data_IF_039907127708
#
_entry.id   IF_039907127708
#
_cell.length_a   1.000
_cell.length_b   1.000
_cell.length_c   1.000
_cell.angle_alpha   90.00
_cell.angle_beta   90.00
_cell.angle_gamma   90.00
#
_symmetry.space_group_name_H-M   'P 1'
#
loop_
_entity.id
_entity.type
_entity.pdbx_description
1 polymer ?
#
# COMPACT_ATOMS: atom_id res chain seq x y z
N UNK A 1 -8.52 -4.48 -9.94
CA UNK A 1 -6.96 -4.81 -10.68
C UNK A 1 -5.73 -4.86 -9.87
N UNK A 2 -4.70 -5.13 -9.72
CA UNK A 2 -3.73 -5.54 -8.13
C UNK A 2 -2.53 -3.90 -8.78
N UNK A 3 -1.98 -3.26 -8.12
CA UNK A 3 -1.03 -2.30 -8.22
C UNK A 3 0.52 -3.08 -8.06
N UNK A 4 1.49 -3.36 -8.71
CA UNK A 4 2.50 -4.09 -8.57
C UNK A 4 3.01 -3.17 -7.25
N UNK A 5 3.76 -4.02 -6.53
CA UNK A 5 4.59 -3.35 -5.64
C UNK A 5 5.74 -3.41 -5.72
N UNK A 6 6.73 -2.31 -5.31
CA UNK A 6 8.12 -2.89 -5.17
C UNK A 6 8.68 -3.46 -4.43
N UNK A 7 9.77 -3.50 -4.87
CA UNK A 7 11.00 -4.56 -4.27
C UNK A 7 10.52 -4.94 -2.75
N UNK A 8 11.18 -3.57 -1.76
CA UNK A 8 11.04 -3.81 -0.60
C UNK A 8 9.54 -4.07 0.18
N UNK A 9 8.43 -4.46 -0.32
CA UNK A 9 7.19 -4.44 0.29
C UNK A 9 6.64 -5.47 -0.97
N UNK A 10 6.95 -6.50 -1.26
CA UNK A 10 6.63 -7.24 -2.02
C UNK A 10 6.57 -9.04 -1.36
N UNK A 11 6.85 -9.24 -0.75
CA UNK A 11 6.36 -10.05 0.61
C UNK A 11 5.53 -9.93 1.15
N UNK A 12 5.42 -8.36 1.55
CA UNK A 12 4.49 -8.31 2.45
C UNK A 12 2.88 -8.39 1.81
N UNK A 13 3.21 -7.72 0.79
CA UNK A 13 2.20 -8.24 -0.10
C UNK A 13 1.43 -9.27 -0.87
N UNK A 14 2.24 -10.28 -0.70
CA UNK A 14 2.37 -11.68 -1.25
C UNK A 14 1.91 -12.22 -0.27
N UNK A 15 1.97 -12.02 1.22
CA UNK A 15 1.93 -13.01 2.39
C UNK A 15 0.24 -12.79 3.15
N UNK A 16 0.25 -10.97 2.89
CA UNK A 16 -1.06 -10.08 3.24
C UNK A 16 -2.29 -10.47 2.76
N UNK A 17 -1.64 -9.97 0.87
CA UNK A 17 -2.26 -9.51 0.06
C UNK A 17 -2.48 -8.24 -0.05
N UNK A 18 -3.16 -7.62 -1.14
CA UNK A 18 -2.94 -5.99 -1.65
C UNK A 18 -3.62 -5.19 0.01
N UNK A 19 -4.59 -5.71 -0.16
CA UNK A 19 -5.54 -4.70 1.07
C UNK A 19 -5.49 -4.56 2.24
N UNK A 20 -4.86 -6.00 2.84
CA UNK A 20 -4.33 -6.16 4.41
C UNK A 20 -2.81 -5.33 4.10
N UNK A 21 -2.12 -5.47 3.54
CA UNK A 21 -0.73 -4.89 2.98
C UNK A 21 -0.85 -3.51 3.22
N UNK A 22 -2.11 -2.90 2.05
CA UNK A 22 -1.97 -1.23 2.25
C UNK A 22 -2.45 -1.01 3.54
N UNK A 23 -3.40 -1.74 4.63
CA UNK A 23 -3.84 -1.15 5.80
C UNK A 23 -2.35 -1.62 6.62
N UNK A 24 -1.45 -2.40 6.53
CA UNK A 24 -0.41 -2.63 7.43
C UNK A 24 0.52 -1.69 7.16
N UNK A 25 0.84 -1.13 6.15
CA UNK A 25 1.76 -0.72 6.08
C UNK A 25 1.21 1.27 6.26
N UNK A 26 0.09 0.93 5.81
CA UNK A 26 -0.65 2.33 6.63
C UNK A 26 -0.52 2.64 7.86
N UNK A 27 -0.89 1.44 9.02
CA UNK A 27 -0.93 1.76 10.09
C UNK A 27 0.51 1.90 10.80
N UNK A 28 1.54 0.76 10.70
CA UNK A 28 2.92 0.46 11.07
C UNK A 28 4.18 1.00 10.09
N UNK A 29 3.80 1.71 8.99
CA UNK A 29 4.75 1.94 8.02
C UNK A 29 5.90 3.32 8.52
N UNK A 30 7.13 3.29 8.64
CA UNK A 30 7.61 3.80 9.48
C UNK A 30 7.88 3.88 10.83
N UNK A 31 7.94 3.38 11.30
CA UNK A 31 8.00 2.55 12.72
C UNK A 31 8.58 1.53 13.23
N UNK A 32 9.51 0.69 13.60
CA UNK A 32 9.92 -0.49 14.19
C UNK A 32 8.34 -1.15 14.51
N UNK A 33 8.44 -2.49 14.26
CA UNK A 33 7.39 -3.28 14.98
C UNK A 33 8.09 -4.31 15.30
N UNK A 34 7.82 -5.20 16.34
CA UNK A 34 7.92 -6.77 16.83
C UNK A 34 7.11 -7.77 16.43
N UNK A 35 8.12 -8.91 15.63
CA UNK A 35 7.04 -9.87 15.44
C UNK A 35 7.96 -11.13 15.86
N UNK A 36 6.88 -11.88 16.74
CA UNK A 36 7.28 -13.03 17.40
C UNK A 36 6.87 -14.12 16.63
N UNK A 37 8.26 -15.56 17.25
CA UNK A 37 7.83 -16.24 15.92
C UNK A 37 7.28 -17.30 16.41
N UNK A 38 6.27 -17.11 17.52
CA UNK A 38 5.19 -17.71 18.08
C UNK A 38 4.41 -16.46 18.61
N UNK A 39 3.12 -16.23 18.30
CA UNK A 39 2.41 -14.96 18.42
C UNK A 39 1.28 -15.30 19.19
N UNK A 40 1.25 -14.96 19.96
CA UNK A 40 -0.28 -15.30 21.07
C UNK A 40 -1.42 -14.64 20.64
N UNK A 41 -2.49 -15.00 20.54
CA UNK A 41 -3.86 -14.68 20.53
C UNK A 41 -4.35 -13.39 20.47
N UNK A 42 -3.73 -12.66 21.64
CA UNK A 42 -3.70 -11.61 22.13
C UNK A 42 -3.01 -10.38 21.19
N UNK A 43 -1.91 -11.14 20.22
CA UNK A 43 -1.12 -9.94 19.49
C UNK A 43 -2.06 -9.61 18.77
N UNK A 44 -2.08 -8.12 18.45
CA UNK A 44 -2.84 -7.27 17.79
C UNK A 44 -3.01 -7.48 15.90
N UNK A 45 -1.36 -8.21 15.67
CA UNK A 45 -1.19 -8.55 14.25
C UNK A 45 -1.91 -9.99 13.86
N UNK A 46 -2.15 -10.64 15.07
CA UNK A 46 -2.34 -12.23 14.94
C UNK A 46 -4.35 -11.84 14.79
N UNK A 47 -4.24 -10.59 15.54
CA UNK A 47 -6.34 -10.72 15.57
C UNK A 47 -6.56 -10.19 14.29
N UNK A 48 -5.72 -9.20 14.07
CA UNK A 48 -6.00 -8.76 12.13
C UNK A 48 -5.62 -9.52 11.39
N UNK A 49 -4.70 -10.53 11.19
CA UNK A 49 -4.24 -11.12 10.12
C UNK A 49 -4.12 -12.48 10.41
N UNK A 50 -4.65 -13.44 11.56
CA UNK A 50 -4.68 -14.94 11.67
C UNK A 50 -2.94 -14.53 12.00
N UNK A 51 -2.73 -15.84 12.54
CA UNK A 51 -1.74 -16.13 13.01
C UNK A 51 -0.34 -17.17 12.22
N UNK A 52 -1.20 -17.87 11.02
CA UNK A 52 -0.47 -18.51 10.27
C UNK A 52 0.20 -17.08 9.16
N UNK A 53 -0.54 -16.11 8.75
CA UNK A 53 0.38 -15.17 7.71
C UNK A 53 1.24 -14.39 8.79
N UNK A 54 1.08 -14.33 10.18
CA UNK A 54 1.67 -12.97 11.14
C UNK A 54 3.33 -14.01 11.42
N UNK A 55 3.11 -15.21 11.41
CA UNK A 55 4.39 -16.21 11.69
C UNK A 55 5.27 -16.26 10.16
N UNK A 56 4.30 -16.48 8.86
CA UNK A 56 4.71 -16.11 7.41
C UNK A 56 5.78 -14.69 6.80
N UNK A 57 4.87 -13.79 7.59
CA UNK A 57 5.49 -12.40 7.73
C UNK A 57 6.74 -12.35 8.02
N UNK A 58 6.53 -13.12 9.78
CA UNK A 58 7.75 -13.02 10.28
C UNK A 58 9.11 -13.79 9.58
N UNK A 59 9.14 -14.77 9.14
CA UNK A 59 9.82 -15.58 8.39
C UNK A 59 10.34 -14.81 7.49
N UNK A 60 9.45 -14.52 6.24
CA UNK A 60 9.98 -13.97 5.25
C UNK A 60 10.73 -12.74 5.37
N UNK A 61 10.44 -11.77 6.62
CA UNK A 61 11.36 -10.44 6.93
C UNK A 61 12.90 -10.82 7.70
N UNK A 62 13.11 -12.15 8.09
CA UNK A 62 14.18 -12.14 8.17
C UNK A 62 14.07 -13.03 9.89
N UNK A 63 13.34 -13.42 10.17
CA UNK A 63 12.44 -14.47 11.29
C UNK A 63 12.24 -13.51 12.40
N UNK A 64 11.90 -13.60 13.78
CA UNK A 64 11.37 -13.24 15.03
C UNK A 64 12.62 -11.99 15.42
N UNK A 65 12.07 -11.53 15.51
CA UNK A 65 12.88 -9.50 16.12
C UNK A 65 12.19 -8.14 15.74
N UNK A 66 12.70 -7.26 15.78
CA UNK A 66 12.47 -5.63 15.22
C UNK A 66 12.67 -5.75 14.10
N UNK A 67 11.41 -5.05 13.48
CA UNK A 67 11.53 -4.88 11.57
C UNK A 67 10.98 -3.70 11.30
N UNK A 68 12.06 -2.94 10.77
CA UNK A 68 11.31 -1.17 10.51
C UNK A 68 10.56 -1.81 9.16
N UNK A 69 9.17 -1.40 9.49
CA UNK A 69 8.36 -1.21 8.25
C UNK A 69 8.27 -0.03 7.36
N UNK A 70 8.68 -0.31 5.25
CA UNK A 70 8.33 0.75 5.15
C UNK A 70 7.32 1.20 5.21
N UNK A 71 7.28 2.54 4.25
CA UNK A 71 5.95 3.26 4.14
C UNK A 71 5.63 3.05 3.09
N UNK A 72 6.33 2.83 1.78
CA UNK A 72 5.85 3.18 0.24
C UNK A 72 4.51 3.60 -0.25
N UNK A 73 4.62 4.84 0.56
CA UNK A 73 3.27 5.97 -0.20
C UNK A 73 2.98 6.23 -1.61
N UNK A 74 4.41 6.33 -1.84
CA UNK A 74 3.94 6.24 -3.86
C UNK A 74 2.96 5.10 -4.62
N UNK A 75 3.09 3.35 -3.25
CA UNK A 75 2.61 2.82 -4.08
C UNK A 75 0.82 2.79 -3.62
N UNK A 76 1.01 2.96 -1.98
CA UNK A 76 -0.45 3.13 -1.31
C UNK A 76 -1.37 4.34 -1.98
N UNK A 77 -0.64 5.22 -2.91
CA UNK A 77 -1.10 6.23 -2.84
C UNK A 77 -2.16 5.75 -4.46
N UNK A 78 -1.19 4.77 -5.83
CA UNK A 78 -1.60 3.92 -6.30
C UNK A 78 -2.71 2.73 -5.96
N UNK A 79 -2.56 2.40 -5.28
CA UNK A 79 -3.66 1.38 -4.29
C UNK A 79 -5.41 2.46 -4.35
N UNK A 80 -4.84 3.24 -3.64
CA UNK A 80 -6.73 4.42 -3.52
C UNK A 80 -6.65 4.74 -4.52
N UNK A 81 -5.94 4.93 -5.82
CA UNK A 81 -6.82 5.41 -7.22
C UNK A 81 -7.20 4.18 -7.80
N UNK A 82 -6.92 3.35 -7.79
CA UNK A 82 -7.03 2.07 -7.89
C UNK A 82 -8.36 1.89 -7.54
N UNK A 83 -9.17 2.04 -6.61
CA UNK A 83 -9.76 1.77 -5.51
C UNK A 83 -11.16 3.12 -5.51
N UNK A 84 -10.68 3.65 -6.23
CA UNK A 84 -11.56 5.06 -6.67
C UNK A 84 -11.85 6.34 -6.68
N UNK A 85 -10.38 6.80 -5.38
CA UNK A 85 -10.36 7.32 -5.05
C UNK A 85 -9.79 8.89 -5.79
N UNK A 86 -10.57 9.98 -5.91
CA UNK A 86 -9.73 11.28 -6.43
C UNK A 86 -8.73 11.76 -5.93
N UNK A 87 -8.17 12.73 -6.35
CA UNK A 87 -6.62 13.29 -6.04
C UNK A 87 -6.56 14.35 -5.03
N UNK A 88 -7.64 14.97 -4.30
CA UNK A 88 -7.72 15.19 -3.24
C UNK A 88 -8.18 14.67 -1.91
N UNK A 89 -9.02 13.31 -2.49
CA UNK A 89 -9.33 12.83 -1.01
C UNK A 89 -7.77 12.07 -0.94
N UNK A 90 -7.13 11.08 -2.08
CA UNK A 90 -5.85 10.97 -2.03
C UNK A 90 -5.03 11.92 -1.10
N UNK A 91 -4.98 13.43 -1.05
CA UNK A 91 -4.04 13.62 -0.47
C UNK A 91 -3.80 14.06 0.96
N UNK A 92 -5.68 14.11 1.17
CA UNK A 92 -5.86 14.40 2.48
C UNK A 92 -6.02 13.56 3.29
N UNK A 93 -6.03 11.97 2.58
CA UNK A 93 -6.02 10.36 3.59
C UNK A 93 -4.73 10.27 3.78
N UNK A 94 -3.31 10.50 2.67
CA UNK A 94 -2.48 10.53 2.84
C UNK A 94 -0.89 11.56 3.82
N UNK A 95 -1.92 12.70 4.13
CA UNK A 95 -1.23 13.56 4.51
C UNK A 95 0.20 14.56 3.74
N UNK A 96 -0.53 14.64 2.32
CA UNK A 96 0.30 14.85 1.39
C UNK A 96 -0.09 15.88 0.47
N UNK A 97 0.30 16.63 -0.29
CA UNK A 97 0.14 17.42 -1.30
C UNK A 97 -0.86 17.02 -2.35
N UNK A 98 -1.51 17.58 -2.89
CA UNK A 98 -2.53 17.34 -4.18
C UNK A 98 -1.66 17.31 -5.21
N UNK A 99 -0.08 17.59 -5.40
CA UNK A 99 0.90 18.24 -6.14
C UNK A 99 1.87 16.82 -6.16
N UNK A 100 1.91 15.75 -5.21
CA UNK A 100 2.76 14.97 -4.55
C UNK A 100 1.84 13.75 -5.39
N UNK A 101 0.56 13.95 -4.97
CA UNK A 101 -0.51 12.54 -5.89
C UNK A 101 -0.16 12.76 -7.08
N UNK A 102 -0.48 13.64 -7.20
CA UNK A 102 -0.36 14.01 -9.06
C UNK A 102 0.97 13.26 -9.95
N UNK A 103 2.31 13.78 -9.52
CA UNK A 103 3.27 12.90 -9.75
C UNK A 103 3.39 11.62 -9.52
N UNK A 104 2.77 11.04 -8.49
CA UNK A 104 2.95 9.98 -8.17
C UNK A 104 1.87 8.79 -9.16
N UNK A 105 0.61 9.25 -9.61
CA UNK A 105 -0.80 8.78 -10.22
C UNK A 105 -0.70 9.21 -11.59
N UNK A 106 0.25 10.28 -12.23
CA UNK A 106 0.31 10.92 -13.27
C UNK A 106 -1.02 11.55 -13.86
N UNK A 107 -1.18 12.14 -15.06
CA UNK A 107 -1.99 12.79 -15.83
C UNK A 107 -2.92 11.36 -15.82
N UNK A 108 -4.17 10.78 -15.20
CA UNK A 108 -5.28 10.63 -16.13
C UNK A 108 -5.69 10.39 -17.09
N UNK A 109 -5.12 10.00 -18.15
CA UNK A 109 -4.72 10.75 -19.70
C UNK A 109 -6.49 10.78 -20.06
N UNK A 110 -7.44 10.33 -19.59
CA UNK A 110 -8.85 10.40 -19.38
C UNK A 110 -9.10 11.88 -19.59
N UNK A 111 -8.55 12.94 -19.23
CA UNK A 111 -9.08 14.25 -19.17
C UNK A 111 -8.56 15.18 -20.91
N UNK A 112 -7.99 14.91 -21.43
CA UNK A 112 -7.08 15.10 -23.06
C UNK A 112 -8.69 14.51 -23.73
N UNK A 113 -9.47 15.93 -23.55
CA UNK A 113 -9.66 16.06 -25.38
C UNK A 113 -9.04 15.94 -26.16
N UNK A 114 -9.97 14.85 -27.19
CA UNK A 114 -9.41 14.86 -28.38
C UNK A 114 -9.42 16.04 -29.05
N UNK A 115 -8.30 16.52 -29.32
CA UNK A 115 -8.53 17.94 -30.17
C UNK A 115 -8.85 17.57 -31.75
N UNK A 116 -8.78 16.29 -32.24
CA UNK A 116 -8.81 15.96 -33.42
C UNK A 116 -9.96 15.21 -33.70
N UNK A 117 -11.02 15.44 -33.16
CA UNK A 117 -12.33 14.41 -33.51
C UNK A 117 -13.07 15.67 -34.04
N UNK A 118 -12.83 16.69 -34.26
CA UNK A 118 -13.97 18.05 -34.71
C UNK A 118 -13.61 18.25 -36.04
N UNK A 119 -13.32 17.41 -37.26
CA UNK A 119 -12.67 17.66 -38.44
C UNK A 119 -12.37 16.74 -39.41
N UNK A 120 -13.34 15.74 -39.34
CA UNK A 120 -14.32 14.81 -40.91
C UNK A 120 -15.60 15.50 -41.14
N UNK A 121 -15.51 16.47 -42.20
CA UNK A 121 -16.97 16.53 -43.12
C UNK A 121 -16.57 15.51 -44.52
#
# INVERSE_FOLDING_TARGET
MSIRPPAQIAAIVEILGQDDAFDFLYDYGGAPIYLAGNPGARNPLVKRFGRERVVRLSDALGGPGNFYVPVAKSWMMRVLASRGLGRFEIARRMRVSHVSVRRVIGRQDHLQLSLFDADER
#
